data_IF_190784723468
#
_entry.id   IF_190784723468
#
_cell.length_a   1.000
_cell.length_b   1.000
_cell.length_c   1.000
_cell.angle_alpha   90.00
_cell.angle_beta   90.00
_cell.angle_gamma   90.00
#
_symmetry.space_group_name_H-M   'P 1'
#
loop_
_entity.id
_entity.type
_entity.pdbx_description
1 polymer ?
#
# COMPACT_ATOMS: atom_id res chain seq x y z
N UNK A 1 -7.70 1.29 5.16
CA UNK A 1 -6.74 0.47 5.17
C UNK A 1 -5.12 0.73 5.02
N UNK A 2 -4.22 0.42 5.65
CA UNK A 2 -2.56 0.75 5.63
C UNK A 2 -1.98 -0.78 5.42
N UNK A 3 -1.16 -0.60 4.33
CA UNK A 3 -0.44 -1.48 4.41
C UNK A 3 1.24 -0.91 3.92
N UNK A 4 2.28 -1.65 4.15
CA UNK A 4 3.76 -0.82 4.10
C UNK A 4 3.87 -0.97 2.46
N UNK A 5 4.45 -0.29 2.16
CA UNK A 5 4.76 -0.56 0.48
C UNK A 5 6.10 -1.25 0.29
N UNK A 6 5.73 -2.49 -0.79
CA UNK A 6 6.55 -3.12 -0.71
C UNK A 6 6.38 -4.83 -0.37
N UNK A 7 4.61 -4.83 0.56
CA UNK A 7 4.38 -5.63 1.02
C UNK A 7 4.31 -7.01 -0.22
N UNK A 8 4.11 -8.17 -0.19
CA UNK A 8 4.35 -8.99 -1.25
C UNK A 8 2.66 -10.13 -0.65
N UNK A 9 2.39 -10.63 -1.36
CA UNK A 9 1.25 -11.46 -1.27
C UNK A 9 0.12 -10.89 -0.62
N UNK A 10 -0.38 -10.04 -0.83
CA UNK A 10 -1.55 -8.96 -0.34
C UNK A 10 -2.84 -10.15 -0.69
N UNK A 11 -3.91 -10.55 -0.01
CA UNK A 11 -5.37 -10.79 -0.09
C UNK A 11 -6.35 -9.26 0.41
N UNK A 12 -7.18 -9.26 -0.19
CA UNK A 12 -8.59 -8.66 0.35
C UNK A 12 -10.03 -9.16 0.01
N UNK A 13 -10.66 -8.93 1.01
CA UNK A 13 -11.64 -9.06 0.68
C UNK A 13 -12.86 -8.00 0.55
N UNK A 14 -13.81 -8.65 -0.27
CA UNK A 14 -15.13 -7.01 -1.20
C UNK A 14 -16.54 -8.16 -1.13
N UNK A 15 -17.03 -7.25 -0.48
CA UNK A 15 -18.66 -8.06 -0.72
C UNK A 15 -19.50 -7.67 -2.25
N UNK A 16 -19.64 -7.93 -3.49
CA UNK A 16 -20.16 -8.07 -4.77
C UNK A 16 -21.47 -7.86 -4.09
N UNK A 17 -22.20 -7.32 -4.71
CA UNK A 17 -23.92 -7.09 -4.75
C UNK A 17 -24.35 -6.82 -5.94
N UNK A 18 -25.42 -7.31 -5.98
CA UNK A 18 -26.08 -7.03 -7.43
C UNK A 18 -26.72 -5.70 -7.58
N UNK A 19 -26.79 -4.76 -8.91
CA UNK A 19 -27.31 -3.80 -9.42
C UNK A 19 -28.97 -3.72 -9.01
N UNK A 20 -29.56 -5.02 -9.43
CA UNK A 20 -30.41 -5.43 -9.55
C UNK A 20 -31.94 -4.97 -8.71
N UNK A 21 -31.25 -5.87 -6.97
CA UNK A 21 -31.55 -6.26 -6.54
C UNK A 21 -31.12 -5.54 -5.10
N UNK A 22 -29.86 -5.41 -4.87
CA UNK A 22 -28.89 -4.96 -3.66
C UNK A 22 -28.42 -6.00 -2.88
N UNK A 23 -28.90 -7.30 -3.34
CA UNK A 23 -28.56 -8.84 -2.53
C UNK A 23 -27.46 -9.38 -2.83
N UNK A 24 -26.75 -9.77 -1.81
CA UNK A 24 -25.32 -10.22 -2.15
C UNK A 24 -25.09 -11.00 -3.52
N UNK A 25 -24.33 -11.39 -4.29
CA UNK A 25 -24.01 -12.11 -4.88
C UNK A 25 -23.24 -13.65 -5.01
N UNK A 26 -23.94 -14.24 -4.58
CA UNK A 26 -23.27 -15.66 -4.89
C UNK A 26 -22.87 -16.32 -5.82
N UNK A 27 -22.45 -17.32 -5.78
CA UNK A 27 -21.53 -18.04 -6.89
C UNK A 27 -21.24 -17.50 -8.25
N UNK A 28 -20.70 -15.98 -8.11
CA UNK A 28 -20.27 -15.34 -9.28
C UNK A 28 -18.91 -16.72 -10.40
N UNK A 29 -19.37 -16.69 -11.29
CA UNK A 29 -18.42 -16.90 -11.97
C UNK A 29 -16.71 -16.32 -12.23
N UNK A 30 -15.86 -16.74 -12.01
CA UNK A 30 -14.75 -16.06 -11.23
C UNK A 30 -14.18 -15.29 -12.12
N UNK A 31 -14.30 -16.34 -13.61
CA UNK A 31 -13.32 -15.59 -15.13
C UNK A 31 -14.20 -14.29 -15.27
N UNK A 32 -15.61 -13.86 -14.85
CA UNK A 32 -16.31 -12.78 -15.61
C UNK A 32 -15.68 -11.49 -14.35
N UNK A 33 -14.85 -11.70 -13.29
CA UNK A 33 -14.64 -11.08 -12.33
C UNK A 33 -13.36 -9.83 -12.71
N UNK A 34 -13.81 -9.02 -13.10
CA UNK A 34 -12.39 -8.05 -13.39
C UNK A 34 -11.76 -7.14 -12.31
N UNK A 35 -10.67 -7.11 -12.22
CA UNK A 35 -9.46 -7.07 -10.75
C UNK A 35 -8.71 -5.67 -11.98
N UNK A 36 -8.86 -4.58 -11.61
CA UNK A 36 -7.35 -3.46 -11.83
C UNK A 36 -6.74 -2.71 -10.51
N UNK A 37 -6.19 -2.32 -10.54
CA UNK A 37 -6.16 -1.05 -9.73
C UNK A 37 -5.39 0.30 -10.15
N UNK A 38 -4.83 1.40 -9.26
CA UNK A 38 -4.07 2.30 -9.97
C UNK A 38 -3.67 2.95 -8.70
N UNK A 39 -2.35 2.97 -8.77
CA UNK A 39 -1.30 3.57 -8.01
C UNK A 39 -1.31 5.19 -7.74
N UNK A 40 -0.86 5.93 -6.72
CA UNK A 40 -1.02 7.29 -7.03
C UNK A 40 0.18 7.92 -7.54
N UNK A 41 -0.04 8.86 -8.66
CA UNK A 41 1.00 9.42 -9.34
C UNK A 41 1.42 8.54 -11.12
N UNK A 42 0.69 7.51 -10.92
CA UNK A 42 0.85 6.28 -12.38
C UNK A 42 -0.46 5.80 -12.83
N UNK A 43 -1.03 5.89 -14.09
CA UNK A 43 -1.38 5.66 -14.96
C UNK A 43 -2.59 3.79 -14.30
N UNK A 44 -3.50 3.46 -14.43
CA UNK A 44 -4.34 2.45 -14.19
C UNK A 44 -3.68 1.27 -14.97
N UNK A 45 -3.48 0.19 -14.23
CA UNK A 45 -2.73 -1.41 -14.42
C UNK A 45 -3.70 -1.77 -15.92
N UNK A 46 -3.60 -2.62 -16.33
CA UNK A 46 -4.23 -3.24 -17.39
C UNK A 46 -4.88 -3.96 -17.02
N UNK A 47 -6.68 -4.01 -17.18
CA UNK A 47 -7.53 -4.91 -16.49
C UNK A 47 -7.28 -6.25 -16.68
N UNK A 48 -7.26 -7.03 -15.78
CA UNK A 48 -7.19 -8.56 -15.63
C UNK A 48 -8.51 -9.48 -15.45
N UNK A 49 -9.08 -10.78 -15.76
CA UNK A 49 -9.83 -11.26 -15.85
C UNK A 49 -9.60 -11.93 -14.78
N UNK A 50 -9.93 -12.54 -13.36
CA UNK A 50 -9.66 -13.05 -12.11
C UNK A 50 -9.74 -14.42 -12.38
N UNK A 51 -8.63 -15.28 -12.02
CA UNK A 51 -9.01 -16.69 -11.99
C UNK A 51 -8.87 -17.37 -10.79
N UNK A 52 -9.60 -18.68 -10.73
CA UNK A 52 -10.04 -19.19 -9.11
C UNK A 52 -9.04 -19.33 -8.88
N UNK A 53 -8.98 -19.28 -7.15
CA UNK A 53 -8.43 -19.84 -5.85
C UNK A 53 -8.92 -21.53 -5.92
N UNK A 54 -7.94 -22.87 -5.63
CA UNK A 54 -8.61 -23.68 -5.44
C UNK A 54 -9.37 -24.02 -4.30
N UNK A 55 -8.80 -23.38 -3.03
CA UNK A 55 -9.54 -23.29 -1.70
C UNK A 55 -9.24 -21.84 -0.87
N UNK A 56 -10.60 -21.17 -0.41
CA UNK A 56 -10.45 -20.16 0.47
C UNK A 56 -8.84 -19.63 1.67
N UNK A 57 -8.42 -21.31 1.95
CA UNK A 57 -7.01 -20.95 2.57
C UNK A 57 -6.20 -21.37 1.80
N UNK A 58 -6.02 -21.54 -0.04
CA UNK A 58 -5.24 -21.72 -0.49
C UNK A 58 -3.85 -20.48 -0.66
N UNK A 59 -2.45 -20.85 -1.17
CA UNK A 59 -1.13 -19.65 -0.98
C UNK A 59 -1.67 -18.51 -1.98
N UNK A 60 -1.57 -17.56 -1.23
CA UNK A 60 -1.60 -16.55 -2.27
C UNK A 60 -1.12 -16.82 -4.00
N UNK A 61 -2.03 -15.92 -4.67
CA UNK A 61 -1.28 -16.08 -6.33
C UNK A 61 -2.04 -15.22 -6.76
N UNK A 62 -1.52 -14.46 -7.69
CA UNK A 62 -1.68 -12.64 -8.58
C UNK A 62 -3.03 -12.97 -9.27
N UNK A 63 -3.24 -12.25 -8.78
CA UNK A 63 -5.24 -11.88 -9.98
C UNK A 63 -5.63 -13.02 -9.93
N UNK A 64 -6.26 -13.88 -8.70
CA UNK A 64 -6.80 -15.05 -8.59
C UNK A 64 -7.79 -14.58 -7.25
N UNK A 65 -9.46 -15.30 -7.72
CA UNK A 65 -10.38 -15.17 -6.64
C UNK A 65 -11.08 -16.07 -6.17
N UNK A 66 -12.12 -15.86 -4.83
CA UNK A 66 -13.06 -17.08 -4.76
C UNK A 66 -13.73 -16.58 -3.95
N UNK A 67 -14.93 -17.00 -4.17
CA UNK A 67 -16.18 -16.71 -2.84
C UNK A 67 -15.85 -18.18 -1.32
N UNK A 68 -15.75 -16.78 -0.33
CA UNK A 68 -15.48 -17.39 0.75
C UNK A 68 -16.19 -18.45 1.53
N UNK A 69 -16.70 -18.13 1.73
CA UNK A 69 -18.53 -19.42 1.89
C UNK A 69 -20.03 -18.18 1.75
N UNK A 70 -20.76 -19.17 0.80
CA UNK A 70 -21.96 -18.46 -0.27
C UNK A 70 -22.90 -18.76 0.48
N UNK A 71 -22.99 -20.23 2.18
CA UNK A 71 -23.94 -19.91 3.28
C UNK A 71 -23.73 -18.87 4.03
N UNK A 72 -22.88 -18.84 5.56
CA UNK A 72 -22.54 -17.76 5.92
C UNK A 72 -21.89 -16.54 6.11
N UNK A 73 -21.77 -16.54 4.77
CA UNK A 73 -20.73 -14.97 4.13
C UNK A 73 -20.87 -14.94 3.03
N UNK A 74 -22.29 -15.27 2.34
CA UNK A 74 -22.99 -14.84 0.81
C UNK A 74 -22.02 -13.58 0.54
N UNK A 75 -21.57 -13.47 -0.80
CA UNK A 75 -21.52 -12.64 -1.56
C UNK A 75 -19.78 -11.87 -0.90
N UNK A 76 -19.36 -12.34 -0.19
CA UNK A 76 -17.80 -12.39 -0.26
C UNK A 76 -16.72 -12.98 -0.58
N UNK A 77 -16.21 -12.30 -1.49
CA UNK A 77 -15.03 -12.61 -2.24
C UNK A 77 -13.93 -12.34 -1.27
N UNK A 78 -12.68 -13.11 -1.19
CA UNK A 78 -11.14 -13.26 -1.23
C UNK A 78 -11.03 -12.88 -2.96
N UNK A 79 -9.70 -11.62 -2.88
CA UNK A 79 -9.43 -11.13 -3.89
C UNK A 79 -7.61 -11.18 -3.66
N UNK A 80 -7.03 -11.89 -4.76
CA UNK A 80 -5.79 -12.17 -4.35
C UNK A 80 -5.24 -10.87 -5.49
N UNK A 81 -4.43 -9.66 -4.97
CA UNK A 81 -3.45 -8.64 -5.57
C UNK A 81 -2.16 -9.47 -6.33
N UNK A 82 -1.79 -8.22 -7.40
CA UNK A 82 -0.34 -8.67 -7.76
C UNK A 82 0.38 -7.82 -6.94
N UNK A 83 1.96 -8.31 -6.52
CA UNK A 83 2.81 -7.46 -5.50
C UNK A 83 2.74 -5.79 -6.29
N UNK A 84 3.34 -5.74 -7.36
CA UNK A 84 3.07 -4.28 -8.43
C UNK A 84 1.80 -3.46 -7.74
N UNK A 85 0.97 -3.93 -7.06
CA UNK A 85 -0.26 -3.39 -6.89
C UNK A 85 0.55 -2.26 -5.00
N UNK A 86 1.10 -2.79 -4.52
CA UNK A 86 1.83 -2.25 -3.46
C UNK A 86 3.30 -2.20 -3.26
N UNK A 87 3.70 -2.48 -4.41
CA UNK A 87 4.98 -1.92 -4.85
C UNK A 87 5.49 -0.36 -4.43
N UNK A 88 6.73 0.14 -3.62
CA UNK A 88 7.03 1.28 -3.25
C UNK A 88 6.96 2.35 -4.21
N UNK A 89 6.91 3.58 -4.17
CA UNK A 89 6.84 4.76 -4.78
C UNK A 89 5.57 5.27 -5.30
N UNK A 90 4.58 5.03 -4.52
CA UNK A 90 3.38 5.31 -4.52
C UNK A 90 2.69 5.64 -2.87
N UNK A 91 2.03 6.56 -2.47
CA UNK A 91 1.11 6.75 -1.12
C UNK A 91 0.17 5.83 -1.07
N UNK A 92 -0.48 5.46 -2.09
CA UNK A 92 -1.72 5.01 -2.23
C UNK A 92 -2.22 4.14 -3.29
N UNK A 93 -3.06 3.31 -3.44
CA UNK A 93 -3.79 2.29 -4.31
C UNK A 93 -5.17 2.35 -4.11
N UNK A 94 -5.47 2.15 -5.49
CA UNK A 94 -7.57 2.44 -5.52
C UNK A 94 -7.22 0.98 -6.03
N UNK A 95 -7.86 -0.09 -5.31
CA UNK A 95 -8.01 -1.65 -5.48
C UNK A 95 -9.91 -1.46 -6.33
N UNK A 96 -9.61 -2.39 -7.75
CA UNK A 96 -10.88 -2.48 -8.13
C UNK A 96 -11.61 -4.08 -8.65
N UNK A 97 -12.70 -3.80 -8.29
CA UNK A 97 -13.27 -5.02 -8.60
C UNK A 97 -14.59 -4.95 -9.43
N UNK A 98 -14.52 -5.36 -10.71
CA UNK A 98 -15.71 -5.33 -11.28
C UNK A 98 -16.75 -6.72 -11.66
N UNK A 99 -17.64 -6.48 -11.32
CA UNK A 99 -18.66 -7.77 -12.32
C UNK A 99 -19.61 -7.24 -12.79
N UNK A 100 -20.08 -7.68 -13.78
CA UNK A 100 -21.17 -7.04 -14.87
C UNK A 100 -22.42 -6.65 -14.11
N UNK A 101 -22.96 -7.56 -13.53
CA UNK A 101 -24.80 -7.53 -12.89
C UNK A 101 -23.93 -7.18 -11.21
N UNK A 102 -22.73 -6.83 -11.11
CA UNK A 102 -22.81 -6.07 -9.70
C UNK A 102 -22.40 -4.34 -9.52
N UNK A 103 -22.47 -3.53 -8.53
CA UNK A 103 -21.62 -2.48 -8.37
C UNK A 103 -20.46 -2.58 -8.20
N UNK A 104 -19.62 -1.77 -8.80
CA UNK A 104 -18.03 -1.96 -8.75
C UNK A 104 -17.85 -1.32 -7.32
N UNK A 105 -16.42 -2.60 -7.01
CA UNK A 105 -16.24 -2.48 -5.63
C UNK A 105 -14.87 -1.61 -5.52
N UNK A 106 -14.57 -0.30 -5.16
CA UNK A 106 -13.24 0.11 -4.75
C UNK A 106 -12.90 0.47 -3.44
N UNK A 107 -11.15 -0.37 -3.09
CA UNK A 107 -10.52 -0.24 -1.96
C UNK A 107 -9.63 0.98 -2.00
N UNK A 108 -9.44 1.37 -1.83
CA UNK A 108 -8.58 2.42 -1.15
C UNK A 108 -7.68 2.16 0.47
N UNK A 109 -6.34 2.10 -0.44
CA UNK A 109 -5.41 1.76 0.47
C UNK A 109 -4.27 2.39 0.48
N UNK A 110 -4.06 2.76 1.88
CA UNK A 110 -2.80 4.00 1.74
C UNK A 110 -1.79 2.72 1.86
N UNK A 111 -0.53 3.46 0.82
CA UNK A 111 0.42 2.71 0.78
C UNK A 111 1.47 3.48 2.05
N UNK A 112 1.81 3.09 3.41
CA UNK A 112 2.40 3.48 4.27
C UNK A 112 3.48 2.37 4.96
N UNK A 113 4.37 3.35 4.98
CA UNK A 113 5.47 2.14 6.08
C UNK A 113 4.77 2.29 7.19
N UNK A 114 5.24 0.94 8.15
CA UNK A 114 4.97 1.86 9.37
C UNK A 114 6.38 2.81 10.13
N UNK A 115 5.71 3.75 11.23
CA UNK A 115 6.62 4.30 11.36
C UNK A 115 7.77 3.68 12.42
N UNK A 116 7.99 2.69 12.56
CA UNK A 116 8.75 1.56 13.04
C UNK A 116 8.42 0.85 13.90
N UNK A 117 8.94 0.12 14.68
CA UNK A 117 8.27 -0.60 16.38
C UNK A 117 9.61 -0.24 16.96
N UNK A 118 10.44 0.18 16.93
CA UNK A 118 11.86 0.24 17.68
C UNK A 118 10.54 0.97 19.20
N UNK A 119 11.89 1.51 20.24
CA UNK A 119 11.34 1.69 21.59
C UNK A 119 11.65 3.23 21.61
N UNK A 120 12.17 4.04 20.61
CA UNK A 120 12.07 5.38 21.10
C UNK A 120 11.68 5.98 20.09
N UNK A 121 11.40 6.68 20.14
CA UNK A 121 10.64 7.69 19.37
C UNK A 121 11.31 8.95 19.06
N UNK A 122 11.50 9.32 17.80
CA UNK A 122 12.51 9.87 17.00
C UNK A 122 11.91 10.49 16.22
N UNK A 123 12.37 12.40 15.98
CA UNK A 123 11.69 12.89 15.36
C UNK A 123 12.62 13.48 14.03
N UNK A 124 12.17 13.23 12.70
CA UNK A 124 13.20 13.97 11.89
C UNK A 124 12.87 15.16 10.87
N UNK A 125 13.51 16.51 10.67
CA UNK A 125 12.77 17.49 10.19
C UNK A 125 13.58 17.59 8.88
N UNK A 126 13.08 17.41 7.94
CA UNK A 126 13.53 17.71 6.42
C UNK A 126 13.10 19.62 5.63
N UNK A 127 14.00 19.97 6.01
CA UNK A 127 14.12 21.43 5.21
C UNK A 127 14.67 21.52 3.63
N UNK A 128 14.43 22.49 3.32
CA UNK A 128 15.11 23.15 1.50
C UNK A 128 16.65 23.62 2.40
N UNK A 129 17.79 23.03 1.74
CA UNK A 129 18.52 23.54 1.57
C UNK A 129 18.95 25.21 1.25
N UNK A 130 18.41 25.63 0.71
CA UNK A 130 18.10 26.84 -0.37
C UNK A 130 17.68 28.09 0.66
N UNK A 131 16.72 27.64 1.09
CA UNK A 131 15.81 28.41 1.61
C UNK A 131 15.38 28.31 3.05
N UNK A 132 15.98 27.08 3.37
CA UNK A 132 15.56 26.97 5.06
C UNK A 132 14.43 26.54 5.83
N UNK A 133 13.50 26.48 4.87
CA UNK A 133 11.63 26.54 4.52
C UNK A 133 11.32 24.47 4.69
N UNK A 134 10.35 24.06 5.87
CA UNK A 134 9.64 22.89 5.94
C UNK A 134 9.70 22.67 4.44
N UNK A 135 9.91 21.50 4.30
CA UNK A 135 9.31 20.59 3.24
C UNK A 135 8.09 19.85 3.85
N UNK A 136 7.13 20.15 3.59
CA UNK A 136 5.56 19.20 3.16
C UNK A 136 5.86 18.17 2.99
N UNK A 137 4.89 17.21 3.32
CA UNK A 137 4.77 15.68 2.20
C UNK A 137 5.65 15.53 1.50
N UNK A 138 6.71 15.52 2.17
CA UNK A 138 8.05 14.42 1.52
C UNK A 138 8.30 13.18 2.08
N UNK A 139 8.35 12.03 1.31
CA UNK A 139 8.24 10.60 1.53
C UNK A 139 10.12 10.83 2.67
N UNK A 140 9.60 10.26 3.40
CA UNK A 140 10.70 9.47 4.32
C UNK A 140 11.41 8.29 4.59
N UNK A 141 12.01 7.85 4.62
CA UNK A 141 12.78 5.95 5.15
C UNK A 141 13.84 5.82 5.47
N UNK A 142 13.66 5.23 7.17
CA UNK A 142 15.18 5.25 7.45
C UNK A 142 15.61 3.60 7.04
N UNK A 143 16.54 3.31 7.03
CA UNK A 143 17.20 1.96 6.44
C UNK A 143 18.36 1.85 7.37
N UNK A 144 19.21 0.11 8.18
CA UNK A 144 20.30 0.23 8.85
C UNK A 144 21.41 0.01 7.30
N UNK A 145 21.31 0.08 6.23
CA UNK A 145 22.14 0.41 5.22
C UNK A 145 22.27 0.80 4.52
N UNK A 146 23.48 1.25 3.73
CA UNK A 146 23.39 2.80 2.99
C UNK A 146 23.30 2.73 1.52
N UNK A 147 22.55 1.17 1.00
CA UNK A 147 22.19 1.51 -0.49
C UNK A 147 20.39 1.11 -0.25
N UNK A 148 20.09 1.89 1.18
CA UNK A 148 18.19 1.56 0.96
C UNK A 148 17.31 0.60 0.89
N UNK A 149 18.63 -0.50 1.12
CA UNK A 149 17.40 -1.86 0.67
C UNK A 149 16.75 -2.71 2.10
N UNK A 150 17.60 -2.26 3.70
CA UNK A 150 16.46 -2.52 4.65
C UNK A 150 16.06 -1.26 5.20
N UNK A 151 14.68 -1.10 4.71
CA UNK A 151 13.63 -0.47 5.18
C UNK A 151 13.20 -0.76 6.69
N UNK A 152 13.39 0.28 7.46
CA UNK A 152 12.90 0.03 9.20
C UNK A 152 11.78 0.51 9.88
N UNK A 153 11.57 1.84 9.01
CA UNK A 153 10.69 2.71 9.26
C UNK A 153 10.52 3.67 7.75
N UNK A 154 8.92 4.28 7.55
CA UNK A 154 8.41 5.27 6.66
C UNK A 154 7.83 6.06 6.88
N UNK A 155 7.74 7.32 6.18
CA UNK A 155 6.69 8.24 7.07
C UNK A 155 6.80 9.30 5.84
N UNK A 156 5.70 10.44 6.00
CA UNK A 156 5.62 11.64 5.07
C UNK A 156 5.41 12.64 6.05
N UNK A 157 6.03 13.93 5.46
CA UNK A 157 6.58 15.03 6.30
C UNK A 157 5.47 15.60 6.55
N UNK A 158 4.76 16.08 7.62
CA UNK A 158 3.64 17.17 7.94
C UNK A 158 3.85 18.43 7.57
N UNK A 159 2.92 19.38 7.48
CA UNK A 159 2.90 20.42 7.13
C UNK A 159 4.52 21.52 7.86
N UNK A 160 5.10 20.98 8.74
CA UNK A 160 5.89 21.71 9.60
C UNK A 160 7.82 20.94 8.70
N UNK A 161 7.51 19.93 8.37
CA UNK A 161 8.21 19.12 7.61
C UNK A 161 9.24 17.71 8.53
N UNK A 162 8.11 17.82 9.52
CA UNK A 162 8.44 16.64 10.68
C UNK A 162 7.67 15.47 10.13
N UNK A 163 8.53 14.42 10.33
CA UNK A 163 8.16 13.13 10.44
C UNK A 163 8.55 12.00 11.27
N UNK A 164 7.97 12.02 12.73
CA UNK A 164 8.16 10.69 13.79
C UNK A 164 8.25 9.27 13.48
N UNK A 165 9.29 8.76 14.05
CA UNK A 165 10.19 7.42 13.74
C UNK A 165 9.70 6.88 14.92
N UNK A 166 9.39 5.23 15.55
CA UNK A 166 9.96 4.77 16.04
C UNK A 166 10.84 3.92 16.23
N UNK A 167 11.85 4.23 16.78
CA UNK A 167 13.19 3.38 15.79
C UNK A 167 14.18 2.62 17.24
N UNK A 168 14.96 1.56 17.44
CA UNK A 168 15.89 1.31 18.08
C UNK A 168 17.20 2.17 18.40
N UNK A 169 17.86 2.17 19.68
CA UNK A 169 19.15 2.62 19.27
C UNK A 169 20.27 2.57 18.54
N UNK A 170 20.46 3.24 17.54
CA UNK A 170 21.80 2.81 16.33
C UNK A 170 21.77 3.84 15.39
N UNK A 171 22.30 2.86 14.49
CA UNK A 171 22.67 4.06 13.08
C UNK A 171 21.97 3.86 12.16
N UNK A 172 21.16 5.34 11.04
CA UNK A 172 20.20 5.08 10.26
C UNK A 172 20.87 5.70 9.38
N UNK A 173 20.03 5.47 8.06
CA UNK A 173 20.39 6.10 6.83
C UNK A 173 18.83 6.50 6.18
N UNK A 174 18.63 7.97 6.67
CA UNK A 174 17.68 8.63 6.26
C UNK A 174 17.19 9.04 5.06
N UNK A 175 16.75 8.83 4.18
CA UNK A 175 16.25 8.62 2.86
C UNK A 175 15.17 9.43 2.52
N UNK A 176 15.20 11.00 1.72
CA UNK A 176 13.97 12.09 1.15
C UNK A 176 13.80 11.63 0.47
N UNK A 177 12.31 11.81 -0.05
CA UNK A 177 12.04 11.96 -1.44
C UNK A 177 10.75 12.50 -2.04
N UNK A 178 10.53 13.68 -2.58
CA UNK A 178 9.57 14.68 -3.41
C UNK A 178 9.72 14.94 -4.29
N UNK A 179 8.91 15.48 -5.26
CA UNK A 179 8.93 15.92 -6.42
C UNK A 179 9.11 17.08 -6.38
N UNK A 180 10.06 17.65 -7.56
CA UNK A 180 10.41 19.20 -7.97
C UNK A 180 11.62 19.47 -7.12
N UNK A 181 12.22 18.66 -6.05
CA UNK A 181 13.29 18.70 -4.57
C UNK A 181 14.06 17.84 -4.57
N UNK A 182 15.05 18.50 -5.00
CA UNK A 182 16.73 17.45 -4.72
C UNK A 182 17.08 17.76 -3.22
N UNK A 183 17.15 16.92 -2.61
CA UNK A 183 17.40 16.73 -0.99
C UNK A 183 19.08 16.94 -1.30
N UNK A 184 19.44 18.11 -0.17
CA UNK A 184 20.90 18.26 0.18
C UNK A 184 22.23 17.07 0.63
N UNK A 185 21.21 15.99 1.52
CA UNK A 185 22.27 14.70 1.50
C UNK A 185 20.88 13.79 1.22
N UNK A 186 21.25 12.84 0.91
CA UNK A 186 20.16 11.39 0.39
C UNK A 186 21.41 10.08 0.56
N UNK A 187 21.41 9.05 1.44
CA UNK A 187 20.63 9.34 2.45
C UNK A 187 21.58 10.72 3.72
N UNK A 188 20.36 11.26 4.42
CA UNK A 188 21.26 11.97 5.59
C UNK A 188 21.67 10.44 7.00
N UNK A 189 22.99 10.59 7.52
CA UNK A 189 23.02 9.59 8.84
C UNK A 189 22.88 10.07 9.48
N UNK A 190 22.06 9.12 10.37
CA UNK A 190 21.72 9.88 11.67
C UNK A 190 21.55 8.41 12.97
N UNK A 191 22.29 9.39 14.62
CA UNK A 191 21.95 7.89 15.15
C UNK A 191 21.37 8.51 16.30
N UNK A 192 20.48 7.42 16.44
CA UNK A 192 19.03 7.43 17.22
C UNK A 192 20.27 6.89 18.48
N UNK A 193 19.67 7.50 20.03
CA UNK A 193 19.98 6.91 21.52
C UNK A 193 19.30 6.68 22.51
#
# INVERSE_FOLDING_TARGET
>A
MIINPGTTNVSTYVVLRKTADHTEMTGAVIADIDLQYVRSGSAPSVKVDATALATTDAAHSDNKAIEVDATDQPGLYRVDWPDAAFATGAREVVLTVKLASCFVEHLKIDLQGPNGTGLIEWDYNLTDSGTGLPIADATIWATTDLVGANVVASGVTDAFGQVTFWLDAGTYYIWSQKSGFTPDANPDLEIVI
#
